data_IF_446096598001
#
_entry.id   IF_446096598001
#
_cell.length_a   1.000
_cell.length_b   1.000
_cell.length_c   1.000
_cell.angle_alpha   90.00
_cell.angle_beta   90.00
_cell.angle_gamma   90.00
#
_symmetry.space_group_name_H-M   'P 1'
#
loop_
_entity.id
_entity.type
_entity.pdbx_description
1 polymer ?
#
# COMPACT_ATOMS: atom_id res chain seq x y z
N UNK A 1 -3.59 25.89 -12.42
CA UNK A 1 -1.83 25.48 -11.85
C UNK A 1 -1.34 25.46 -13.47
N UNK A 2 0.23 26.34 -13.02
CA UNK A 2 0.38 25.81 -14.61
C UNK A 2 2.07 24.69 -14.27
N UNK A 3 2.21 24.45 -15.12
CA UNK A 3 3.63 23.03 -15.87
C UNK A 3 4.64 23.06 -14.57
N UNK A 4 4.93 24.52 -14.20
CA UNK A 4 6.35 24.75 -13.55
C UNK A 4 5.71 24.76 -11.92
N UNK A 5 4.51 25.30 -11.59
CA UNK A 5 3.95 25.14 -10.43
C UNK A 5 3.82 23.50 -9.70
N UNK A 6 2.67 23.07 -11.21
CA UNK A 6 3.11 21.20 -10.90
C UNK A 6 4.11 20.59 -10.35
N UNK A 7 5.40 20.89 -11.46
CA UNK A 7 6.71 20.19 -11.11
C UNK A 7 7.29 20.61 -9.75
N UNK A 8 6.95 21.76 -9.22
CA UNK A 8 7.61 22.12 -8.06
C UNK A 8 7.13 21.65 -7.40
N UNK A 9 5.47 21.10 -7.03
CA UNK A 9 4.92 20.33 -6.22
C UNK A 9 5.43 18.94 -6.04
N UNK A 10 5.68 18.38 -7.16
CA UNK A 10 5.71 16.99 -7.61
C UNK A 10 7.43 17.10 -6.76
N UNK A 11 8.14 17.95 -7.02
CA UNK A 11 9.74 17.55 -6.64
C UNK A 11 9.86 17.41 -4.99
N UNK A 12 8.73 17.75 -4.20
CA UNK A 12 8.84 18.47 -3.02
C UNK A 12 8.04 16.85 -2.28
N UNK A 13 7.11 16.13 -2.67
CA UNK A 13 6.61 14.86 -2.27
C UNK A 13 8.31 13.87 -2.29
N UNK A 14 8.87 13.27 -0.96
CA UNK A 14 9.95 12.60 -1.09
C UNK A 14 9.37 11.58 -0.05
N UNK A 15 9.84 10.13 0.17
CA UNK A 15 9.72 8.76 1.23
C UNK A 15 10.23 9.50 2.39
N UNK A 16 9.28 9.69 3.43
CA UNK A 16 10.08 9.87 4.54
C UNK A 16 9.84 8.54 5.93
N UNK A 17 10.67 8.13 6.34
CA UNK A 17 10.71 6.78 7.18
C UNK A 17 10.99 7.75 9.07
N UNK A 18 10.89 8.26 9.40
CA UNK A 18 10.65 9.10 10.39
C UNK A 18 9.59 10.36 10.62
N UNK A 19 9.01 10.06 11.94
CA UNK A 19 7.70 11.04 11.86
C UNK A 19 7.86 11.83 13.17
N UNK A 20 7.32 12.78 13.62
CA UNK A 20 6.39 13.11 14.65
C UNK A 20 5.70 12.55 15.70
N UNK A 21 5.54 12.68 16.93
CA UNK A 21 4.61 11.86 17.91
C UNK A 21 3.31 13.24 17.46
N UNK A 22 2.73 12.78 16.70
CA UNK A 22 1.64 14.42 16.14
C UNK A 22 0.94 13.32 15.29
N UNK A 23 -0.51 13.25 15.98
CA UNK A 23 -1.94 12.62 15.63
C UNK A 23 -2.18 13.25 14.42
N UNK A 24 -2.87 12.25 12.98
CA UNK A 24 -3.29 13.12 12.29
C UNK A 24 -5.08 13.00 12.54
N UNK A 25 -6.16 14.33 12.05
CA UNK A 25 -7.54 14.21 12.36
C UNK A 25 -7.99 12.87 11.32
N UNK A 26 -9.04 12.77 11.70
CA UNK A 26 -10.20 12.24 10.83
C UNK A 26 -10.56 12.46 10.09
N UNK A 27 -11.03 13.96 9.98
CA UNK A 27 -10.85 14.73 8.39
C UNK A 27 -9.79 14.59 7.85
N UNK A 28 -8.53 15.25 8.36
CA UNK A 28 -7.58 14.95 7.39
C UNK A 28 -7.04 13.26 6.44
N UNK A 29 -7.39 12.26 7.24
CA UNK A 29 -7.67 11.37 6.97
C UNK A 29 -8.80 11.15 5.76
N UNK A 30 -9.76 11.39 6.25
CA UNK A 30 -10.89 11.37 4.90
C UNK A 30 -10.52 11.71 3.65
N UNK A 31 -10.16 13.46 3.59
CA UNK A 31 -9.58 14.27 2.66
C UNK A 31 -8.57 13.43 2.05
N UNK A 32 -7.50 13.16 2.59
CA UNK A 32 -6.16 12.26 2.07
C UNK A 32 -7.06 11.14 1.02
N UNK A 33 -7.61 10.27 1.80
CA UNK A 33 -8.09 9.12 0.86
C UNK A 33 -9.36 9.64 0.08
N UNK A 34 -9.71 10.14 0.00
CA UNK A 34 -10.87 11.26 -1.05
C UNK A 34 -10.50 11.34 -2.39
N UNK A 35 -9.63 11.77 -2.33
CA UNK A 35 -8.58 12.03 -3.45
C UNK A 35 -8.07 10.58 -4.44
N UNK A 36 -7.88 9.67 -4.12
CA UNK A 36 -8.03 8.18 -4.38
C UNK A 36 -9.46 7.93 -5.41
N UNK A 37 -10.77 8.48 -5.16
CA UNK A 37 -11.68 8.68 -6.21
C UNK A 37 -11.52 8.89 -7.87
N UNK A 38 -10.39 9.92 -7.51
CA UNK A 38 -10.16 10.65 -8.87
C UNK A 38 -9.03 10.09 -9.68
N UNK A 39 -8.72 9.00 -9.17
CA UNK A 39 -7.42 8.15 -9.99
C UNK A 39 -8.59 7.47 -11.47
N UNK A 40 -7.53 7.46 -12.20
CA UNK A 40 -8.27 6.64 -13.29
C UNK A 40 -8.22 5.12 -13.29
N UNK A 41 -8.95 4.38 -13.14
CA UNK A 41 -9.28 3.06 -13.48
C UNK A 41 -9.80 2.47 -15.05
N UNK A 42 -9.59 1.57 -15.04
CA UNK A 42 -10.11 0.36 -16.06
C UNK A 42 -12.32 0.39 -16.07
N UNK A 43 -13.01 0.83 -16.55
CA UNK A 43 -13.97 1.15 -16.45
C UNK A 43 -14.77 1.80 -15.53
N UNK A 44 -13.71 2.58 -15.09
CA UNK A 44 -14.16 3.41 -13.35
C UNK A 44 -14.47 2.62 -12.11
N UNK A 45 -13.87 1.24 -12.26
CA UNK A 45 -14.08 -0.07 -11.56
C UNK A 45 -13.77 0.66 -9.75
N UNK A 46 -12.71 1.00 -9.78
CA UNK A 46 -12.10 1.51 -8.48
C UNK A 46 -11.81 0.34 -7.83
N UNK A 47 -11.10 -0.42 -8.00
CA UNK A 47 -11.11 -2.03 -7.43
C UNK A 47 -10.02 -1.96 -6.03
N UNK A 48 -9.62 -0.68 -5.37
CA UNK A 48 -9.37 -0.52 -4.19
C UNK A 48 -9.79 -0.57 -3.23
N UNK A 49 -9.52 -0.46 -1.88
CA UNK A 49 -10.03 -0.41 -0.72
C UNK A 49 -8.93 -0.11 0.56
N UNK A 50 -9.13 0.72 1.47
CA UNK A 50 -8.13 1.34 2.30
C UNK A 50 -8.46 1.19 3.68
N UNK A 51 -8.12 0.49 4.35
CA UNK A 51 -7.98 0.08 6.22
C UNK A 51 -6.89 1.71 6.65
N UNK A 52 -7.97 2.87 7.11
CA UNK A 52 -6.87 3.58 8.07
C UNK A 52 -6.77 3.28 9.23
N UNK A 53 -5.22 2.85 10.10
CA UNK A 53 -5.00 2.81 11.21
C UNK A 53 -4.37 3.65 11.86
N UNK A 54 -4.73 4.10 12.88
CA UNK A 54 -4.28 5.33 14.11
C UNK A 54 -3.88 4.23 15.24
N UNK A 55 -4.39 3.45 15.66
CA UNK A 55 -4.17 2.45 16.84
C UNK A 55 -2.50 1.66 16.91
N UNK A 56 -1.29 2.50 17.81
CA UNK A 56 -0.09 2.45 18.19
C UNK A 56 -0.39 0.68 18.21
N UNK A 57 -0.92 0.41 19.03
CA UNK A 57 -1.05 -1.42 19.63
C UNK A 57 -1.05 -2.34 18.29
N UNK A 58 -2.25 -1.48 17.48
CA UNK A 58 -2.28 -2.72 16.20
C UNK A 58 -1.14 -2.56 15.10
N UNK A 59 -0.90 -1.21 14.80
CA UNK A 59 0.94 -0.49 14.11
C UNK A 59 1.61 -1.63 14.45
N UNK A 60 1.93 -1.87 15.91
CA UNK A 60 3.01 -2.96 16.49
C UNK A 60 2.82 -4.02 16.11
N UNK A 61 1.48 -4.56 16.42
CA UNK A 61 1.47 -5.82 16.19
C UNK A 61 1.94 -6.30 15.02
N UNK A 62 1.06 -5.25 13.91
CA UNK A 62 1.68 -5.82 12.51
C UNK A 62 3.21 -5.70 12.13
N UNK A 63 3.19 -4.71 12.77
CA UNK A 63 5.34 -4.96 12.67
C UNK A 63 5.54 -6.16 12.82
N UNK A 64 5.25 -6.66 14.51
CA UNK A 64 5.86 -7.89 14.99
C UNK A 64 5.65 -8.72 14.09
N UNK A 65 4.54 -9.16 13.23
CA UNK A 65 4.09 -9.91 12.06
C UNK A 65 5.29 -10.24 10.72
N UNK A 66 5.75 -8.78 10.50
CA UNK A 66 6.67 -8.75 9.52
C UNK A 66 7.70 -9.54 9.75
N UNK A 67 8.26 -8.93 10.94
CA UNK A 67 9.57 -9.55 11.75
C UNK A 67 9.93 -10.37 11.98
N UNK A 68 8.58 -11.36 12.92
CA UNK A 68 8.77 -12.54 13.17
C UNK A 68 8.63 -13.31 11.79
N UNK A 69 7.80 -13.25 10.56
CA UNK A 69 8.07 -14.10 9.37
C UNK A 69 9.06 -13.92 9.23
N UNK A 70 9.29 -12.94 8.74
CA UNK A 70 11.20 -12.63 8.21
C UNK A 70 12.06 -13.38 8.90
N UNK A 71 12.27 -13.31 10.12
CA UNK A 71 12.94 -14.11 10.58
C UNK A 71 12.80 -15.87 10.70
N UNK A 72 11.65 -16.22 10.53
CA UNK A 72 11.47 -17.65 10.48
C UNK A 72 11.88 -18.09 9.02
N UNK A 73 12.57 -17.23 8.58
CA UNK A 73 13.63 -17.77 7.26
C UNK A 73 14.83 -18.07 7.32
N UNK A 74 15.17 -17.33 8.51
CA UNK A 74 16.64 -17.07 8.67
C UNK A 74 17.25 -18.55 8.54
N UNK A 75 16.82 -19.88 9.02
CA UNK A 75 17.61 -20.99 9.24
C UNK A 75 17.71 -21.55 7.89
N UNK A 76 17.40 -20.87 6.75
CA UNK A 76 17.11 -21.87 5.28
C UNK A 76 18.13 -20.61 4.56
N UNK A 77 18.63 -19.88 5.03
CA UNK A 77 18.86 -18.95 4.77
C UNK A 77 21.12 -18.78 5.18
N UNK A 78 21.77 -18.47 3.93
CA UNK A 78 23.10 -18.49 4.01
C UNK A 78 23.19 -16.94 4.89
N UNK A 79 24.64 -17.21 5.68
CA UNK A 79 25.09 -16.06 6.67
C UNK A 79 24.58 -15.22 5.95
N UNK A 80 25.49 -14.56 5.00
CA UNK A 80 25.64 -13.54 4.21
C UNK A 80 24.20 -12.85 3.78
N UNK A 81 23.67 -13.81 3.23
CA UNK A 81 21.72 -12.68 3.22
C UNK A 81 21.16 -13.20 4.96
N UNK A 82 21.86 -13.56 5.60
CA UNK A 82 21.07 -12.97 7.12
C UNK A 82 21.58 -11.82 7.64
N UNK A 83 22.66 -11.86 7.21
CA UNK A 83 23.53 -10.20 7.68
C UNK A 83 23.07 -8.96 6.94
N UNK A 84 22.67 -9.54 5.31
CA UNK A 84 22.02 -8.43 4.71
C UNK A 84 20.75 -8.03 4.91
N UNK A 85 19.16 -8.92 5.11
CA UNK A 85 18.21 -8.29 6.05
C UNK A 85 18.35 -8.07 7.41
N UNK A 86 19.22 -8.22 8.22
CA UNK A 86 19.30 -7.64 9.56
C UNK A 86 19.89 -6.25 9.29
N UNK A 87 20.55 -5.41 8.70
CA UNK A 87 20.80 -4.29 8.34
C UNK A 87 19.37 -3.56 7.67
N UNK A 88 18.80 -4.21 6.85
CA UNK A 88 17.44 -3.85 5.77
C UNK A 88 16.41 -3.82 6.91
N UNK A 89 16.49 -5.05 8.13
CA UNK A 89 15.15 -4.53 9.27
C UNK A 89 14.58 -3.44 9.22
N UNK A 90 15.28 -2.19 9.94
CA UNK A 90 14.61 -1.14 9.91
C UNK A 90 13.90 -0.63 8.65
N UNK A 91 14.19 -0.75 7.37
CA UNK A 91 13.32 -0.32 6.28
C UNK A 91 12.02 -1.47 6.54
N UNK A 92 11.59 -2.73 6.83
CA UNK A 92 10.75 -3.62 7.14
C UNK A 92 9.43 -3.19 7.76
N UNK A 93 9.95 -2.53 9.42
CA UNK A 93 9.57 -2.08 10.41
C UNK A 93 9.11 -0.38 10.71
N UNK A 94 9.86 -0.13 9.82
CA UNK A 94 9.80 2.04 9.94
C UNK A 94 8.38 2.07 10.05
N UNK A 95 7.40 1.71 9.60
CA UNK A 95 5.71 2.09 9.74
C UNK A 95 5.54 2.10 10.93
N UNK A 96 6.13 1.43 12.07
CA UNK A 96 5.98 1.09 13.70
C UNK A 96 6.18 2.65 14.23
N UNK A 97 6.74 3.55 13.35
CA UNK A 97 7.05 4.78 13.93
C UNK A 97 5.72 5.33 13.51
N UNK A 98 4.54 5.25 12.56
CA UNK A 98 3.88 6.34 12.08
C UNK A 98 3.02 6.36 12.51
N UNK A 99 2.43 7.88 12.87
CA UNK A 99 1.27 7.98 13.38
C UNK A 99 -0.41 7.47 13.08
N UNK A 100 0.01 7.38 11.58
CA UNK A 100 -1.23 6.53 10.59
C UNK A 100 -0.45 5.54 9.86
N UNK A 101 -1.31 4.60 8.98
CA UNK A 101 -0.69 4.21 8.14
C UNK A 101 -2.11 3.37 7.58
N UNK A 102 -1.75 3.61 5.91
CA UNK A 102 -3.49 3.40 4.95
C UNK A 102 -2.97 2.34 4.76
N UNK A 103 -3.65 0.92 4.62
CA UNK A 103 -3.07 -0.13 4.35
C UNK A 103 -4.15 -0.63 2.87
N UNK A 104 -3.50 -0.76 1.98
CA UNK A 104 -3.91 -0.82 0.38
C UNK A 104 -4.55 -2.22 -0.03
N UNK A 105 -5.61 -2.26 -0.45
CA UNK A 105 -6.36 -3.72 -1.01
C UNK A 105 -6.89 -3.38 -1.88
N UNK A 106 -6.28 -4.67 -2.73
CA UNK A 106 -7.36 -4.58 -4.42
C UNK A 106 -8.21 -5.95 -4.74
N UNK A 107 -9.21 -5.90 -5.20
CA UNK A 107 -9.55 -7.04 -5.80
C UNK A 107 -9.05 -7.92 -7.09
N UNK A 108 -9.14 -9.44 -7.26
CA UNK A 108 -8.23 -10.03 -8.58
C UNK A 108 -8.94 -10.17 -9.44
N UNK A 109 -10.53 -9.37 -9.78
CA UNK A 109 -11.20 -9.41 -10.50
C UNK A 109 -10.71 -8.84 -11.94
N UNK A 110 -10.12 -9.76 -12.72
CA UNK A 110 -9.79 -9.37 -14.17
C UNK A 110 -11.10 -9.99 -15.13
N UNK A 111 -12.13 -8.23 -14.66
CA UNK A 111 -13.19 -8.19 -15.67
C UNK A 111 -13.64 -8.22 -16.96
N UNK A 112 -12.45 -7.64 -17.66
CA UNK A 112 -12.44 -7.67 -18.88
C UNK A 112 -12.58 -9.22 -19.33
N UNK A 113 -11.49 -9.25 -19.30
CA UNK A 113 -10.51 -10.54 -19.87
C UNK A 113 -11.41 -11.49 -20.09
N UNK A 114 -12.33 -11.90 -18.88
CA UNK A 114 -13.18 -13.29 -17.73
C UNK A 114 -14.32 -12.54 -19.05
N UNK A 115 -14.82 -12.11 -19.17
CA UNK A 115 -15.96 -11.72 -19.98
C UNK A 115 -16.15 -11.76 -20.94
N UNK A 116 -15.10 -11.23 -21.94
CA UNK A 116 -14.74 -11.27 -22.97
C UNK A 116 -14.79 -12.85 -23.83
N UNK A 117 -13.71 -13.26 -22.91
CA UNK A 117 -13.51 -15.08 -23.04
C UNK A 117 -14.47 -15.83 -23.47
N UNK A 118 -15.13 -15.32 -22.09
CA UNK A 118 -16.92 -16.55 -21.94
C UNK A 118 -17.50 -16.11 -23.06
N UNK A 119 -18.05 -14.92 -23.32
CA UNK A 119 -19.25 -14.61 -24.33
C UNK A 119 -18.53 -14.67 -26.02
N UNK A 120 -17.45 -14.49 -26.23
CA UNK A 120 -17.00 -14.89 -27.48
C UNK A 120 -16.56 -16.03 -27.94
N UNK A 121 -16.06 -16.52 -26.82
CA UNK A 121 -15.01 -18.02 -26.74
C UNK A 121 -13.77 -17.27 -27.64
N UNK A 122 -13.13 -16.42 -27.29
CA UNK A 122 -11.72 -15.54 -27.91
C UNK A 122 -10.87 -16.13 -26.73
N UNK A 123 -9.94 -16.96 -28.04
CA UNK A 123 -8.21 -17.23 -27.04
C UNK A 123 -7.67 -16.22 -27.43
N UNK A 124 -7.53 -15.03 -26.05
CA UNK A 124 -6.59 -14.16 -26.19
C UNK A 124 -5.29 -14.88 -25.21
N UNK A 125 -4.35 -13.76 -26.10
CA UNK A 125 -3.07 -14.08 -25.16
C UNK A 125 -3.05 -13.61 -24.07
N UNK A 126 -2.58 -14.37 -22.62
CA UNK A 126 -2.37 -13.29 -21.54
C UNK A 126 -1.22 -12.93 -21.60
N UNK A 127 -0.48 -11.71 -21.39
CA UNK A 127 0.38 -11.05 -21.30
C UNK A 127 0.96 -11.83 -19.65
N UNK A 128 2.25 -12.26 -19.66
CA UNK A 128 2.78 -12.68 -18.86
C UNK A 128 3.10 -11.49 -17.71
N UNK A 129 2.65 -12.06 -16.57
CA UNK A 129 3.27 -10.74 -15.06
C UNK A 129 2.46 -9.35 -15.60
N UNK A 130 1.09 -9.70 -16.23
CA UNK A 130 -0.02 -8.11 -16.56
C UNK A 130 -0.98 -8.15 -15.52
N UNK A 131 -0.68 -7.34 -14.65
CA UNK A 131 -1.91 -7.26 -13.26
C UNK A 131 -2.43 -5.77 -13.62
N UNK A 132 -3.88 -5.87 -14.44
CA UNK A 132 -4.13 -4.82 -14.76
C UNK A 132 -4.83 -3.71 -13.27
N UNK A 133 -5.16 -4.53 -12.28
CA UNK A 133 -5.66 -3.62 -11.59
C UNK A 133 -4.34 -3.22 -10.20
N UNK A 134 -3.55 -3.72 -10.11
CA UNK A 134 -2.18 -3.73 -9.78
C UNK A 134 -1.58 -2.05 -10.38
N UNK A 135 -1.87 -1.88 -11.85
CA UNK A 135 -1.19 -0.83 -12.25
C UNK A 135 -2.60 0.45 -11.71
N UNK A 136 -3.77 -0.20 -11.41
CA UNK A 136 -4.47 1.05 -11.10
C UNK A 136 -3.94 1.24 -9.11
N UNK A 137 -3.76 0.28 -8.81
CA UNK A 137 -2.89 0.29 -7.31
C UNK A 137 -1.85 1.69 -7.43
N UNK A 138 -1.28 1.44 -8.17
CA UNK A 138 0.13 2.42 -8.29
C UNK A 138 0.00 3.62 -8.73
N UNK A 139 -1.01 3.96 -9.56
CA UNK A 139 -1.66 5.52 -9.97
C UNK A 139 -2.37 5.98 -8.61
N UNK A 140 -3.28 5.05 -7.92
CA UNK A 140 -4.00 5.51 -6.72
C UNK A 140 -3.17 5.47 -5.30
N UNK A 141 -1.87 4.81 -5.79
CA UNK A 141 -1.22 5.05 -4.08
C UNK A 141 -0.47 6.64 -4.05
N UNK A 142 -0.12 6.66 -5.57
CA UNK A 142 0.44 7.65 -5.90
C UNK A 142 -0.34 9.09 -5.94
N UNK A 143 -1.15 9.14 -6.02
CA UNK A 143 -2.29 10.18 -5.63
C UNK A 143 -3.05 10.51 -4.40
N UNK A 144 -2.37 9.19 -3.60
CA UNK A 144 -2.99 9.45 -1.89
C UNK A 144 -1.20 9.92 -1.30
N UNK A 145 -0.27 9.65 -2.00
CA UNK A 145 1.04 10.12 -1.77
C UNK A 145 0.88 11.45 -1.92
N UNK A 146 0.40 12.63 -3.17
CA UNK A 146 0.61 13.53 -3.45
C UNK A 146 -0.44 14.57 -2.42
N UNK A 147 -1.49 13.91 -2.02
CA UNK A 147 -2.47 14.68 -1.06
C UNK A 147 -2.18 14.52 0.16
N UNK A 148 -0.85 13.70 0.26
CA UNK A 148 -1.06 13.87 1.80
C UNK A 148 0.46 15.14 2.20
N UNK A 149 1.17 15.27 0.77
CA UNK A 149 2.15 16.37 0.16
C UNK A 149 1.37 17.78 0.15
N UNK A 150 0.33 17.62 -0.25
CA UNK A 150 -0.88 18.88 -0.23
C UNK A 150 -1.27 19.13 0.84
N UNK A 151 -1.58 18.25 2.01
CA UNK A 151 -1.86 18.76 3.46
C UNK A 151 -0.85 19.02 4.16
N UNK A 152 -0.03 18.88 3.84
CA UNK A 152 1.16 19.15 4.93
C UNK A 152 1.93 17.83 5.52
N UNK A 153 1.77 16.58 5.00
CA UNK A 153 2.39 15.16 5.79
C UNK A 153 3.54 15.00 4.98
N UNK A 154 4.02 14.22 6.03
CA UNK A 154 5.53 13.70 4.92
C UNK A 154 4.89 11.83 4.76
N UNK A 155 4.97 11.40 3.83
CA UNK A 155 4.43 9.99 3.39
C UNK A 155 5.53 8.95 2.98
N UNK A 156 5.39 7.40 3.26
CA UNK A 156 6.14 6.51 2.20
C UNK A 156 5.16 5.51 2.15
N UNK A 157 5.79 4.85 0.76
CA UNK A 157 4.85 3.75 0.38
C UNK A 157 5.53 2.78 0.72
N UNK A 158 5.26 1.44 1.07
CA UNK A 158 5.95 0.47 1.14
C UNK A 158 5.16 -0.62 1.04
N UNK A 159 6.25 -2.13 0.27
CA UNK A 159 5.41 -3.04 -0.10
C UNK A 159 6.03 -4.44 0.67
N UNK A 160 7.07 -3.71 1.07
CA UNK A 160 7.56 -5.02 2.43
C UNK A 160 6.78 -5.99 3.42
N UNK A 161 5.33 -5.47 3.41
CA UNK A 161 4.89 -5.64 4.95
C UNK A 161 3.99 -7.30 3.59
N UNK A 162 4.07 -6.77 2.54
CA UNK A 162 3.09 -7.73 1.50
C UNK A 162 3.77 -8.86 1.38
N UNK A 163 4.93 -8.92 0.99
CA UNK A 163 5.50 -9.78 0.96
C UNK A 163 5.84 -10.70 2.18
N UNK A 164 6.21 -10.34 3.43
CA UNK A 164 6.13 -11.42 4.57
C UNK A 164 4.91 -11.40 5.62
N UNK A 165 4.12 -10.44 5.92
CA UNK A 165 2.81 -10.71 6.40
C UNK A 165 1.36 -10.56 5.72
N UNK A 166 1.49 -10.66 4.37
CA UNK A 166 0.19 -10.57 3.37
C UNK A 166 -1.03 -11.38 4.48
N UNK A 167 -1.00 -12.64 4.41
CA UNK A 167 -1.97 -13.08 5.00
C UNK A 167 -2.59 -13.09 6.44
N UNK A 168 -1.36 -12.43 7.50
CA UNK A 168 -1.55 -12.56 8.59
C UNK A 168 -1.86 -11.15 8.96
N UNK A 169 -2.26 -10.01 7.91
CA UNK A 169 -2.51 -8.33 7.72
C UNK A 169 -4.00 -9.04 7.35
N UNK A 170 -4.38 -9.59 6.31
CA UNK A 170 -5.94 -9.84 6.35
C UNK A 170 -6.64 -10.97 7.04
N UNK A 171 -6.06 -11.70 7.19
CA UNK A 171 -6.91 -12.47 8.69
C UNK A 171 -6.98 -11.32 9.84
N UNK A 172 -5.88 -9.81 10.48
CA UNK A 172 -6.50 -9.24 11.22
C UNK A 172 -7.04 -7.84 10.57
N UNK A 173 -7.92 -8.15 9.45
CA UNK A 173 -8.49 -7.22 9.22
C UNK A 173 -9.63 -7.52 8.48
N UNK A 174 -10.12 -8.92 8.52
CA UNK A 174 -11.37 -9.56 8.08
C UNK A 174 -12.77 -9.19 8.17
N UNK A 175 -12.70 -8.48 9.50
CA UNK A 175 -14.06 -7.76 9.95
C UNK A 175 -14.02 -6.42 8.87
N UNK A 176 -12.85 -6.20 7.96
CA UNK A 176 -12.80 -4.71 7.63
C UNK A 176 -13.00 -5.05 6.05
N UNK A 177 -12.68 -5.89 5.35
CA UNK A 177 -12.65 -6.32 3.87
C UNK A 177 -13.35 -7.48 3.72
N UNK A 178 -13.79 -7.83 2.78
CA UNK A 178 -14.34 -8.50 2.13
C UNK A 178 -13.13 -9.45 1.41
N UNK A 179 -13.96 -10.86 1.31
CA UNK A 179 -12.41 -12.14 1.35
C UNK A 179 -12.23 -11.92 -0.13
N UNK A 180 -12.97 -11.20 -1.15
CA UNK A 180 -12.14 -11.13 -2.67
C UNK A 180 -11.30 -10.23 -2.54
N UNK A 181 -10.96 -9.45 -1.42
CA UNK A 181 -9.64 -8.10 -1.29
C UNK A 181 -8.76 -8.20 -1.07
N UNK A 182 -7.18 -8.65 -1.79
CA UNK A 182 -6.25 -8.93 -1.28
C UNK A 182 -5.10 -7.58 -0.77
N UNK A 183 -4.18 -7.73 0.69
CA UNK A 183 -3.46 -6.92 0.70
C UNK A 183 -2.34 -6.37 -0.23
N UNK A 184 -1.75 -5.46 -0.57
CA UNK A 184 -1.16 -5.49 -2.11
C UNK A 184 0.32 -3.90 -1.59
N UNK A 185 -0.50 -3.27 -0.59
CA UNK A 185 0.70 -2.19 -0.02
C UNK A 185 0.07 -1.01 1.43
N UNK A 186 1.22 -1.04 1.76
CA UNK A 186 0.93 0.26 3.12
C UNK A 186 1.56 1.36 3.10
N UNK A 187 0.56 2.54 3.07
CA UNK A 187 0.93 3.89 3.12
C UNK A 187 1.51 4.65 4.70
N UNK A 188 2.74 4.93 5.00
CA UNK A 188 2.70 5.66 6.22
C UNK A 188 2.19 7.13 5.93
N UNK A 189 1.99 7.90 7.49
CA UNK A 189 1.70 9.50 6.82
C UNK A 189 1.67 9.66 8.05
N UNK A 190 2.59 10.92 8.43
CA UNK A 190 2.53 11.73 10.13
C UNK A 190 3.51 13.21 9.69
N UNK A 191 3.62 13.90 10.96
CA UNK A 191 4.75 15.44 10.35
C UNK A 191 5.76 15.19 11.03
#
# INVERSE_FOLDING_TARGET
MDLNTFKNFLIKRASHSKFKDEGITKEDITKIVDCARFTPSGHNQQPWKFVAVTDKKLINTLADKVISNLASLYPSLPEETVNMLEKYKFFLEHFRGAPLIILVFTTKNDYTTSEIKRDFNIKLAEPKHFDMELLGVGAVVNNILLACEAAGYVSCWLTEPVVYAQKEIEEYLKEYIEDNYNFVSLITVGR
#
